data_IF_020991214300
#
_entry.id   IF_020991214300
#
_cell.length_a   1.000
_cell.length_b   1.000
_cell.length_c   1.000
_cell.angle_alpha   90.00
_cell.angle_beta   90.00
_cell.angle_gamma   90.00
#
_symmetry.space_group_name_H-M   'P 1'
#
loop_
_entity.id
_entity.type
_entity.pdbx_description
1 polymer ?
#
# COMPACT_ATOMS: atom_id res chain seq x y z
N UNK A 1 -11.69 76.05 33.17
CA UNK A 1 -11.55 74.85 32.98
C UNK A 1 -12.67 74.43 32.33
N UNK A 2 -12.84 73.70 31.27
CA UNK A 2 -13.70 72.99 30.62
C UNK A 2 -13.26 71.55 30.02
N UNK A 3 -13.94 70.76 30.67
CA UNK A 3 -13.57 69.23 30.84
C UNK A 3 -14.04 68.82 29.39
N UNK A 4 -13.41 68.69 28.89
CA UNK A 4 -13.71 67.55 27.47
C UNK A 4 -13.56 66.35 28.01
N UNK A 5 -15.31 65.32 27.47
CA UNK A 5 -15.73 64.12 27.65
C UNK A 5 -15.29 63.80 26.50
N UNK A 6 -14.52 62.09 26.97
CA UNK A 6 -13.64 61.01 26.03
C UNK A 6 -15.24 60.92 24.99
N UNK A 7 -14.53 61.10 23.54
CA UNK A 7 -15.21 61.01 22.37
C UNK A 7 -14.98 59.26 22.39
N UNK A 8 -16.08 58.64 23.11
CA UNK A 8 -16.40 57.08 22.40
C UNK A 8 -16.26 56.99 20.67
N UNK A 9 -15.31 56.67 20.33
CA UNK A 9 -15.26 56.14 18.61
C UNK A 9 -16.17 54.52 18.94
N UNK A 10 -17.08 54.73 17.96
CA UNK A 10 -17.55 53.34 17.81
C UNK A 10 -16.78 52.07 17.15
N UNK A 11 -16.17 51.11 17.54
CA UNK A 11 -15.69 50.17 17.45
C UNK A 11 -16.00 49.83 16.08
N UNK A 12 -15.69 49.53 14.67
CA UNK A 12 -15.99 49.27 13.48
C UNK A 12 -16.27 47.70 13.77
N UNK A 13 -17.46 47.05 13.01
CA UNK A 13 -17.85 45.63 13.30
C UNK A 13 -16.97 44.75 12.70
N UNK A 14 -16.42 45.61 11.36
CA UNK A 14 -14.81 44.50 10.55
C UNK A 14 -13.84 44.39 11.32
N UNK A 15 -13.41 45.43 12.04
CA UNK A 15 -12.16 45.07 13.64
C UNK A 15 -12.40 44.03 14.69
N UNK A 16 -13.75 43.64 14.90
CA UNK A 16 -14.07 42.90 15.99
C UNK A 16 -14.08 41.77 15.37
N UNK A 17 -14.60 41.57 13.93
CA UNK A 17 -14.49 40.11 13.31
C UNK A 17 -12.63 39.66 13.29
N UNK A 18 -11.85 41.10 13.20
CA UNK A 18 -10.63 40.27 12.57
C UNK A 18 -10.35 39.96 13.80
N UNK A 19 -10.05 40.72 15.03
CA UNK A 19 -10.00 39.89 16.17
C UNK A 19 -10.42 38.58 17.07
N UNK A 20 -11.93 38.06 16.47
CA UNK A 20 -12.25 36.96 16.63
C UNK A 20 -11.30 35.99 16.04
N UNK A 21 -11.14 36.44 14.78
CA UNK A 21 -10.62 35.73 13.80
C UNK A 21 -9.10 35.40 13.96
N UNK A 22 -8.74 36.39 14.67
CA UNK A 22 -6.97 36.21 15.14
C UNK A 22 -6.88 35.57 16.20
N UNK A 23 -8.07 35.67 16.96
CA UNK A 23 -8.20 34.89 18.71
C UNK A 23 -8.37 33.46 18.32
N UNK A 24 -9.01 32.48 17.44
CA UNK A 24 -9.48 31.43 16.76
C UNK A 24 -8.11 31.13 16.23
N UNK A 25 -7.57 31.56 15.68
CA UNK A 25 -5.94 31.19 14.42
C UNK A 25 -5.20 31.08 15.66
N UNK A 26 -4.97 31.98 16.81
CA UNK A 26 -3.89 31.72 18.15
C UNK A 26 -4.31 30.10 18.77
N UNK A 27 -5.85 30.24 19.08
CA UNK A 27 -6.50 28.64 19.77
C UNK A 27 -6.33 27.44 19.15
N UNK A 28 -5.97 27.57 17.77
CA UNK A 28 -6.01 26.35 16.96
C UNK A 28 -4.43 26.48 17.22
N UNK A 29 -3.50 27.07 17.26
CA UNK A 29 -1.54 27.02 17.18
C UNK A 29 -1.81 26.40 18.82
N UNK A 30 -2.52 27.12 19.82
CA UNK A 30 -2.26 26.29 21.05
C UNK A 30 -2.99 25.17 21.16
N UNK A 31 -4.11 24.32 20.69
CA UNK A 31 -4.57 23.38 20.79
C UNK A 31 -3.35 22.26 19.76
N UNK A 32 -3.04 22.53 18.98
CA UNK A 32 -1.72 21.86 18.27
C UNK A 32 -1.04 21.90 18.97
N UNK A 33 -0.27 23.08 19.51
CA UNK A 33 1.30 22.97 20.39
C UNK A 33 1.05 21.94 21.69
N UNK A 34 -0.81 21.95 22.35
CA UNK A 34 -0.66 21.13 23.52
C UNK A 34 -0.68 19.83 22.88
N UNK A 35 -0.86 19.42 21.84
CA UNK A 35 -1.11 17.87 21.27
C UNK A 35 0.12 17.88 20.81
N UNK A 36 1.16 18.36 20.91
CA UNK A 36 2.58 17.73 20.02
C UNK A 36 3.15 17.69 21.67
N UNK A 37 2.76 18.22 22.51
CA UNK A 37 3.56 18.61 23.81
C UNK A 37 2.64 17.38 24.46
N UNK A 38 1.90 16.65 24.62
CA UNK A 38 1.41 15.49 25.16
C UNK A 38 2.21 14.48 24.06
N UNK A 39 2.31 14.55 23.14
CA UNK A 39 3.15 13.38 21.94
C UNK A 39 4.76 13.60 22.67
N UNK A 40 5.48 14.54 22.65
CA UNK A 40 6.54 14.07 23.58
C UNK A 40 6.92 14.19 24.74
N UNK A 41 5.12 13.86 25.45
CA UNK A 41 5.51 12.87 26.57
C UNK A 41 6.01 12.12 27.01
N UNK A 42 7.13 11.97 28.11
CA UNK A 42 8.04 11.02 28.54
C UNK A 42 7.57 9.09 28.49
N UNK A 43 6.33 9.30 28.94
CA UNK A 43 5.08 8.54 28.78
C UNK A 43 4.73 7.99 27.78
N UNK A 44 4.24 8.62 26.91
CA UNK A 44 4.04 8.18 25.43
C UNK A 44 5.28 7.73 24.77
N UNK A 45 6.25 8.16 25.15
CA UNK A 45 7.43 7.52 24.61
C UNK A 45 7.96 6.59 25.21
N UNK A 46 7.78 6.13 26.18
CA UNK A 46 8.01 4.69 27.08
C UNK A 46 6.84 3.64 25.96
N UNK A 47 5.82 3.93 26.51
CA UNK A 47 4.45 3.54 26.18
C UNK A 47 4.71 3.08 24.75
N UNK A 48 4.56 3.82 23.59
CA UNK A 48 5.00 3.36 22.48
C UNK A 48 6.28 2.39 21.91
N UNK A 49 7.45 2.04 22.77
CA UNK A 49 8.79 1.84 22.86
C UNK A 49 8.23 0.41 22.82
N UNK A 50 7.31 0.74 24.36
CA UNK A 50 6.76 -0.79 25.13
C UNK A 50 6.26 -1.86 23.86
N UNK A 51 4.79 -0.88 22.99
CA UNK A 51 4.15 -1.57 22.26
C UNK A 51 5.01 -1.79 20.61
N UNK A 52 6.05 -1.29 21.03
CA UNK A 52 7.25 -1.43 19.27
C UNK A 52 8.17 -2.88 19.76
N UNK A 53 8.17 -3.04 21.21
CA UNK A 53 9.21 -3.93 21.58
C UNK A 53 8.02 -5.30 21.85
N UNK A 54 7.14 -5.49 22.42
CA UNK A 54 6.09 -6.35 22.24
C UNK A 54 5.35 -7.07 21.07
N UNK A 55 4.98 -6.16 19.52
CA UNK A 55 5.33 -6.52 18.29
C UNK A 55 5.90 -6.79 18.04
N UNK A 56 7.86 -6.69 18.33
CA UNK A 56 8.58 -7.21 17.46
C UNK A 56 8.89 -8.60 17.90
N UNK A 57 8.49 -9.11 19.39
CA UNK A 57 9.06 -10.16 19.97
C UNK A 57 8.54 -11.35 18.82
N UNK A 58 7.01 -11.43 18.42
CA UNK A 58 6.75 -13.08 17.57
C UNK A 58 7.67 -12.80 16.49
N UNK A 59 7.94 -11.94 15.69
CA UNK A 59 9.07 -11.51 14.46
C UNK A 59 10.65 -11.88 14.76
N UNK A 60 10.90 -11.68 15.81
CA UNK A 60 12.43 -11.88 16.30
C UNK A 60 12.85 -12.99 16.67
N UNK A 61 11.10 -13.81 16.92
CA UNK A 61 11.42 -15.57 17.29
C UNK A 61 11.27 -16.34 16.25
N UNK A 62 10.73 -15.54 15.36
CA UNK A 62 10.82 -16.13 13.64
C UNK A 62 11.76 -16.08 13.52
N UNK A 63 12.70 -15.17 13.45
CA UNK A 63 14.05 -14.86 12.87
C UNK A 63 15.20 -15.75 13.21
N UNK A 64 15.23 -15.66 14.76
CA UNK A 64 16.10 -16.17 15.60
C UNK A 64 15.82 -18.59 14.94
N UNK A 65 14.61 -18.45 15.35
CA UNK A 65 14.04 -19.87 14.77
C UNK A 65 14.28 -20.17 13.36
N UNK A 66 14.71 -19.21 12.30
CA UNK A 66 15.17 -19.72 10.54
C UNK A 66 16.35 -20.04 10.34
N UNK A 67 17.19 -19.58 11.55
CA UNK A 67 18.67 -19.83 11.56
C UNK A 67 19.05 -21.16 12.91
N UNK A 68 17.76 -21.48 13.29
CA UNK A 68 18.18 -23.14 14.42
C UNK A 68 17.85 -24.25 13.75
N UNK A 69 18.53 -25.45 14.01
CA UNK A 69 18.08 -26.72 13.58
C UNK A 69 16.84 -27.01 13.56
N UNK A 70 16.36 -27.96 12.81
CA UNK A 70 14.87 -28.55 13.06
C UNK A 70 14.74 -29.26 13.55
N UNK A 71 15.64 -30.06 14.20
CA UNK A 71 15.52 -30.72 16.12
C UNK A 71 15.39 -29.93 16.59
N UNK A 72 15.94 -28.74 17.18
CA UNK A 72 15.76 -27.70 18.30
C UNK A 72 14.42 -26.84 17.89
N UNK A 73 13.95 -26.68 16.29
CA UNK A 73 12.64 -25.86 16.09
C UNK A 73 11.50 -26.92 16.68
N UNK A 74 11.79 -28.22 16.50
CA UNK A 74 10.87 -28.97 16.99
C UNK A 74 10.33 -29.69 18.38
N UNK A 75 11.27 -29.36 19.34
CA UNK A 75 11.90 -29.49 20.72
C UNK A 75 11.68 -28.58 21.91
N UNK A 76 11.90 -27.40 20.95
CA UNK A 76 12.47 -26.29 21.68
C UNK A 76 11.62 -24.88 21.88
N UNK A 77 11.58 -23.68 22.69
CA UNK A 77 11.57 -22.43 22.18
C UNK A 77 12.54 -21.72 21.36
N UNK A 78 11.77 -20.69 20.52
CA UNK A 78 13.18 -20.21 19.94
C UNK A 78 14.17 -19.11 21.40
N UNK A 79 13.47 -18.91 22.55
CA UNK A 79 14.39 -18.42 23.35
C UNK A 79 15.38 -19.07 24.44
N UNK A 80 15.31 -20.76 23.68
CA UNK A 80 16.63 -21.78 24.42
C UNK A 80 17.61 -21.09 23.68
N UNK A 81 17.48 -20.90 22.38
CA UNK A 81 19.20 -19.77 21.19
C UNK A 81 20.00 -19.47 22.21
N UNK A 82 19.26 -18.38 23.30
CA UNK A 82 20.46 -17.56 24.44
C UNK A 82 20.81 -18.78 25.47
N UNK A 83 20.89 -19.60 25.28
CA UNK A 83 21.13 -20.76 26.71
C UNK A 83 21.83 -21.95 25.79
N UNK A 84 21.51 -22.07 25.07
CA UNK A 84 22.09 -23.14 24.08
C UNK A 84 22.29 -22.46 22.50
N UNK A 85 23.07 -21.84 22.21
CA UNK A 85 23.02 -21.38 20.40
C UNK A 85 23.37 -22.31 19.80
N UNK A 86 22.87 -22.55 18.79
CA UNK A 86 23.00 -23.60 17.97
C UNK A 86 22.44 -22.78 16.36
N UNK A 87 23.16 -22.32 15.58
CA UNK A 87 23.30 -22.13 14.23
C UNK A 87 23.50 -22.37 13.16
N UNK A 88 22.68 -22.68 11.70
CA UNK A 88 22.45 -22.90 10.94
C UNK A 88 22.04 -22.56 9.58
N UNK A 89 22.20 -22.90 8.51
CA UNK A 89 21.87 -22.16 7.60
C UNK A 89 20.89 -23.23 6.31
N UNK A 90 21.09 -24.26 6.87
CA UNK A 90 20.63 -25.72 6.28
C UNK A 90 18.97 -25.53 5.66
N UNK A 91 18.20 -25.08 6.84
CA UNK A 91 17.01 -24.61 6.43
C UNK A 91 16.54 -23.12 4.82
N UNK A 92 17.38 -22.62 5.11
CA UNK A 92 17.65 -21.64 3.80
C UNK A 92 17.83 -22.28 2.55
N UNK A 93 19.04 -23.38 2.80
CA UNK A 93 19.56 -24.38 1.97
C UNK A 93 18.52 -25.17 1.45
N UNK A 94 17.64 -25.83 1.98
CA UNK A 94 16.73 -26.63 2.03
C UNK A 94 15.30 -26.03 1.23
N UNK A 95 14.87 -24.62 1.91
CA UNK A 95 13.89 -23.85 1.03
C UNK A 95 14.45 -23.46 -0.51
N UNK A 96 15.66 -23.08 -0.70
CA UNK A 96 15.52 -22.36 -2.00
C UNK A 96 16.74 -23.56 -2.77
N UNK A 97 16.96 -24.09 -2.48
CA UNK A 97 17.77 -24.96 -3.53
C UNK A 97 17.29 -26.52 -3.40
N UNK A 98 16.74 -27.17 -2.60
CA UNK A 98 16.29 -28.70 -2.40
C UNK A 98 15.42 -29.36 -3.56
N UNK A 99 15.86 -30.53 -4.43
CA UNK A 99 15.07 -30.95 -5.59
C UNK A 99 14.26 -31.76 -4.87
N UNK A 100 13.29 -32.28 -5.50
CA UNK A 100 12.49 -33.50 -5.42
C UNK A 100 11.15 -33.15 -4.65
N UNK A 101 10.30 -34.23 -4.83
CA UNK A 101 8.63 -33.91 -4.49
C UNK A 101 8.36 -33.79 -3.03
N UNK A 102 9.46 -33.68 -1.92
CA UNK A 102 9.19 -33.27 -0.60
C UNK A 102 9.92 -31.89 -0.09
N UNK A 103 10.79 -31.38 -1.81
CA UNK A 103 11.15 -30.39 -1.21
C UNK A 103 10.38 -29.00 -1.34
N UNK A 104 10.81 -27.96 -0.41
CA UNK A 104 9.84 -26.74 -0.33
C UNK A 104 10.11 -25.46 -1.89
N UNK A 105 11.11 -25.84 -2.48
CA UNK A 105 11.88 -25.12 -3.54
C UNK A 105 11.17 -23.84 -4.02
N UNK A 106 11.59 -22.78 -2.52
CA UNK A 106 10.48 -21.68 -3.16
C UNK A 106 11.08 -20.60 -4.21
N UNK A 107 12.35 -20.96 -4.59
CA UNK A 107 12.76 -20.09 -5.59
C UNK A 107 11.59 -19.58 -6.79
N UNK A 108 11.41 -20.81 -7.40
CA UNK A 108 10.56 -20.68 -8.60
C UNK A 108 9.17 -19.71 -8.04
N UNK A 109 8.06 -20.27 -6.93
CA UNK A 109 7.36 -19.64 -6.35
C UNK A 109 7.83 -18.20 -6.25
N UNK A 110 8.90 -17.61 -5.49
CA UNK A 110 9.20 -16.23 -5.37
C UNK A 110 9.25 -15.87 -6.74
N UNK A 111 10.21 -16.40 -7.45
CA UNK A 111 10.15 -15.78 -9.60
C UNK A 111 8.79 -15.46 -9.74
N UNK A 112 7.93 -16.52 -9.96
CA UNK A 112 6.21 -16.25 -9.90
C UNK A 112 6.01 -14.90 -9.22
N UNK A 113 5.64 -14.94 -7.50
CA UNK A 113 5.09 -13.46 -7.17
C UNK A 113 5.70 -12.65 -7.91
N UNK A 114 7.11 -12.46 -7.76
CA UNK A 114 7.57 -11.09 -8.60
C UNK A 114 7.31 -11.06 -9.89
N UNK A 115 6.97 -12.14 -10.97
CA UNK A 115 6.05 -11.68 -12.06
C UNK A 115 4.73 -11.29 -12.50
N UNK A 116 4.22 -11.74 -10.67
CA UNK A 116 2.50 -11.50 -10.76
C UNK A 116 2.46 -10.40 -10.10
N UNK A 117 3.39 -9.74 -8.86
CA UNK A 117 3.30 -8.56 -8.30
C UNK A 117 3.61 -7.55 -8.93
N UNK A 118 4.95 -7.49 -9.97
CA UNK A 118 4.90 -6.19 -10.99
C UNK A 118 3.82 -5.67 -11.92
N UNK A 119 3.34 -6.66 -12.71
CA UNK A 119 2.19 -6.12 -13.64
C UNK A 119 1.21 -5.93 -12.59
N UNK A 120 0.91 -6.84 -11.79
CA UNK A 120 -0.33 -6.69 -11.38
C UNK A 120 0.04 -5.38 -10.50
N UNK A 121 0.58 -4.76 -10.05
CA UNK A 121 0.86 -3.35 -9.75
C UNK A 121 1.00 -2.49 -10.86
N UNK A 122 1.39 -2.11 -11.89
CA UNK A 122 2.08 -1.41 -12.62
C UNK A 122 1.00 -1.27 -13.34
N UNK A 123 -0.17 -2.27 -14.22
CA UNK A 123 -1.06 -2.19 -14.81
C UNK A 123 -2.31 -1.59 -14.56
N UNK A 124 -2.83 -1.45 -12.99
CA UNK A 124 -3.92 -0.70 -12.79
C UNK A 124 -3.35 0.80 -12.70
N UNK A 125 -1.90 0.93 -11.98
CA UNK A 125 -1.79 2.40 -11.93
C UNK A 125 -1.61 3.13 -13.43
N UNK A 126 -0.83 2.40 -14.16
CA UNK A 126 -0.91 3.04 -15.50
C UNK A 126 -2.56 3.19 -15.83
N UNK A 127 -3.39 2.35 -16.19
CA UNK A 127 -4.47 2.67 -16.25
C UNK A 127 -5.11 3.70 -15.51
N UNK A 128 -5.07 3.36 -14.38
CA UNK A 128 -5.50 3.97 -13.32
C UNK A 128 -4.99 5.70 -13.27
N UNK A 129 -3.60 6.03 -13.68
CA UNK A 129 -3.56 7.26 -13.77
C UNK A 129 -4.25 8.06 -15.46
N UNK A 130 -4.18 7.10 -16.14
CA UNK A 130 -4.97 7.98 -17.44
C UNK A 130 -6.76 7.91 -17.28
N UNK A 131 -7.08 7.14 -16.87
CA UNK A 131 -8.47 7.41 -16.46
C UNK A 131 -9.04 8.24 -15.36
N UNK A 132 -7.99 8.47 -14.31
CA UNK A 132 -8.54 9.50 -13.01
C UNK A 132 -7.57 11.19 -14.30
N UNK A 133 -6.85 11.10 -14.65
CA UNK A 133 -6.38 12.40 -15.64
C UNK A 133 -7.91 12.40 -16.39
N UNK A 134 -8.37 11.62 -16.99
CA UNK A 134 -9.23 11.94 -18.34
C UNK A 134 -10.77 12.43 -17.50
N UNK A 135 -10.84 11.63 -16.23
CA UNK A 135 -11.76 11.55 -15.38
C UNK A 135 -11.89 13.51 -14.30
N UNK A 136 -10.58 14.00 -14.44
CA UNK A 136 -10.66 15.37 -13.76
C UNK A 136 -10.63 16.36 -14.52
N UNK A 137 -9.88 16.29 -15.93
CA UNK A 137 -9.43 16.89 -16.62
C UNK A 137 -9.76 17.14 -18.16
N UNK A 138 -10.86 16.10 -18.53
CA UNK A 138 -11.51 15.94 -20.17
C UNK A 138 -12.46 16.30 -19.78
N UNK A 139 -13.54 17.97 -20.15
CA UNK A 139 -15.09 17.85 -20.19
C UNK A 139 -15.56 16.67 -20.81
N UNK A 140 -16.58 16.08 -20.32
CA UNK A 140 -17.16 15.30 -21.25
C UNK A 140 -18.25 14.55 -20.34
N UNK A 141 -19.97 14.38 -21.00
CA UNK A 141 -21.41 14.20 -20.07
C UNK A 141 -20.93 12.77 -19.56
N UNK A 142 -21.53 12.81 -18.67
CA UNK A 142 -21.91 11.63 -17.45
C UNK A 142 -20.17 11.42 -16.68
N UNK A 143 -19.17 12.28 -16.96
CA UNK A 143 -17.83 11.78 -16.29
C UNK A 143 -17.91 11.94 -14.66
N UNK A 144 -18.67 12.85 -14.14
CA UNK A 144 -19.37 12.46 -12.57
C UNK A 144 -19.82 11.26 -12.23
N UNK A 145 -21.05 10.69 -13.06
CA UNK A 145 -21.49 9.43 -12.99
C UNK A 145 -20.71 7.83 -12.96
N UNK A 146 -20.24 8.42 -14.07
CA UNK A 146 -19.22 7.27 -14.28
C UNK A 146 -17.82 6.95 -13.48
N UNK A 147 -17.51 8.60 -12.49
CA UNK A 147 -16.90 8.46 -11.29
C UNK A 147 -17.11 7.66 -10.20
N UNK A 148 -18.51 7.82 -9.98
CA UNK A 148 -19.16 7.52 -8.26
C UNK A 148 -19.65 5.94 -9.45
N UNK A 149 -19.84 5.76 -10.70
CA UNK A 149 -19.96 3.99 -10.73
C UNK A 149 -19.09 3.09 -10.32
N UNK A 150 -17.65 3.55 -10.82
CA UNK A 150 -16.52 2.85 -10.58
C UNK A 150 -15.87 2.67 -8.99
N UNK A 151 -15.94 3.93 -8.50
CA UNK A 151 -15.57 3.82 -7.23
C UNK A 151 -17.10 3.32 -6.43
N UNK A 152 -18.40 2.67 -7.27
CA UNK A 152 -19.44 1.96 -6.21
C UNK A 152 -18.90 0.51 -6.57
N UNK A 153 -18.23 0.33 -7.43
CA UNK A 153 -18.08 -1.23 -7.82
C UNK A 153 -16.57 -1.56 -6.65
N UNK A 154 -15.82 -0.86 -5.88
CA UNK A 154 -15.11 -1.30 -5.07
C UNK A 154 -16.27 -1.86 -3.50
N UNK A 155 -17.36 -1.74 -3.44
CA UNK A 155 -18.45 -2.27 -2.23
C UNK A 155 -19.00 -3.74 -2.80
N UNK A 156 -18.44 -3.97 -3.88
CA UNK A 156 -19.08 -5.61 -3.81
C UNK A 156 -17.67 -6.18 -3.53
N UNK A 157 -17.99 -7.23 -2.75
CA UNK A 157 -17.01 -8.16 -2.35
C UNK A 157 -16.45 -8.91 -2.89
N UNK A 158 -14.94 -8.77 -3.23
CA UNK A 158 -13.87 -9.43 -4.29
C UNK A 158 -14.53 -11.37 -4.36
N UNK A 159 -14.90 -11.81 -3.58
CA UNK A 159 -15.08 -13.13 -3.14
C UNK A 159 -16.52 -13.43 -4.38
N UNK A 160 -17.42 -12.50 -4.48
CA UNK A 160 -18.88 -12.50 -5.16
C UNK A 160 -18.11 -12.27 -6.27
N UNK A 161 -17.07 -11.96 -7.08
CA UNK A 161 -16.74 -11.74 -8.80
C UNK A 161 -16.06 -12.68 -9.10
N UNK A 162 -15.46 -13.48 -7.97
CA UNK A 162 -14.42 -14.57 -8.37
C UNK A 162 -14.39 -15.86 -9.33
N UNK A 163 -15.66 -16.37 -9.15
CA UNK A 163 -16.53 -17.36 -9.94
C UNK A 163 -16.82 -16.85 -11.40
N UNK A 164 -17.58 -15.88 -11.63
CA UNK A 164 -17.97 -15.04 -12.83
C UNK A 164 -16.21 -14.97 -13.65
N UNK A 165 -15.14 -14.32 -13.12
CA UNK A 165 -14.50 -13.85 -13.78
C UNK A 165 -14.08 -15.19 -13.96
N UNK A 166 -13.54 -15.95 -13.48
CA UNK A 166 -12.89 -17.62 -13.91
C UNK A 166 -13.50 -18.19 -14.78
N UNK A 167 -14.84 -18.26 -14.90
CA UNK A 167 -15.75 -18.89 -16.00
C UNK A 167 -15.42 -18.20 -17.48
N UNK A 168 -15.27 -16.42 -17.37
CA UNK A 168 -14.87 -15.63 -18.34
C UNK A 168 -13.27 -15.98 -18.88
N UNK A 169 -12.64 -16.20 -18.02
CA UNK A 169 -11.30 -16.43 -18.39
C UNK A 169 -10.76 -17.78 -18.76
N UNK A 170 -11.84 -19.05 -18.18
CA UNK A 170 -11.36 -20.07 -18.54
C UNK A 170 -12.28 -20.49 -19.73
N UNK A 171 -13.37 -20.19 -19.92
CA UNK A 171 -14.71 -20.13 -21.28
C UNK A 171 -14.53 -19.57 -22.31
N UNK A 172 -13.97 -17.93 -22.01
CA UNK A 172 -14.10 -17.23 -23.32
C UNK A 172 -13.08 -16.94 -23.72
N UNK A 173 -12.06 -16.46 -22.48
CA UNK A 173 -10.23 -16.44 -23.13
C UNK A 173 -9.74 -17.57 -23.42
N UNK A 174 -9.96 -18.77 -22.87
CA UNK A 174 -9.21 -19.25 -22.56
C UNK A 174 -8.04 -19.08 -21.67
N UNK A 175 -7.41 -18.67 -20.66
CA UNK A 175 -6.45 -17.66 -20.16
C UNK A 175 -6.19 -18.19 -18.76
N UNK A 176 -7.45 -18.98 -18.03
CA UNK A 176 -6.96 -19.49 -16.99
C UNK A 176 -5.75 -20.54 -16.83
N UNK A 177 -5.30 -20.35 -15.68
CA UNK A 177 -3.93 -21.06 -15.13
C UNK A 177 -2.57 -20.44 -15.64
N UNK A 178 -2.58 -19.32 -16.18
CA UNK A 178 -1.49 -18.15 -16.56
C UNK A 178 -1.57 -17.47 -16.07
N UNK A 179 -0.30 -16.43 -16.38
CA UNK A 179 0.16 -15.26 -15.90
C UNK A 179 -0.58 -13.95 -15.95
N UNK A 180 -1.02 -13.89 -17.48
CA UNK A 180 -2.23 -12.94 -17.67
C UNK A 180 -3.24 -13.00 -17.09
N UNK A 181 -3.51 -14.09 -16.70
CA UNK A 181 -5.00 -14.04 -16.23
C UNK A 181 -5.11 -14.16 -14.54
N UNK A 182 -4.07 -14.03 -13.74
CA UNK A 182 -3.78 -13.60 -12.53
C UNK A 182 -3.35 -11.64 -12.88
N UNK A 183 -2.15 -10.99 -13.80
CA UNK A 183 -2.29 -10.14 -14.01
C UNK A 183 -3.92 -9.00 -14.39
N UNK A 184 -4.70 -9.85 -14.98
CA UNK A 184 -5.89 -8.90 -15.34
C UNK A 184 -6.88 -9.18 -14.22
N UNK A 185 -6.94 -10.17 -13.17
CA UNK A 185 -7.93 -10.26 -11.86
C UNK A 185 -7.35 -8.57 -11.45
N UNK A 186 -5.91 -9.25 -11.05
CA UNK A 186 -5.70 -8.06 -10.24
C UNK A 186 -5.72 -6.42 -10.29
N UNK A 187 -5.49 -6.64 -12.25
CA UNK A 187 -6.15 -4.62 -12.81
C UNK A 187 -7.53 -4.63 -12.10
N UNK A 188 -7.98 -5.59 -12.42
CA UNK A 188 -9.77 -5.52 -12.64
C UNK A 188 -9.77 -4.86 -11.38
N UNK A 189 -9.83 -5.72 -10.59
CA UNK A 189 -10.04 -5.41 -8.55
C UNK A 189 -9.35 -4.32 -8.24
N UNK A 190 -7.92 -3.94 -8.87
CA UNK A 190 -7.41 -2.48 -7.91
C UNK A 190 -7.62 -1.43 -8.62
N UNK A 191 -8.16 -1.45 -9.79
CA UNK A 191 -8.03 -0.53 -10.80
C UNK A 191 -9.22 0.58 -10.26
N UNK A 192 -10.59 0.64 -9.67
CA UNK A 192 -11.18 1.36 -8.94
C UNK A 192 -10.63 1.92 -8.01
N UNK A 193 -10.32 2.08 -7.09
CA UNK A 193 -9.33 2.16 -5.76
C UNK A 193 -8.26 3.17 -6.59
N UNK A 194 -7.25 2.87 -7.37
CA UNK A 194 -6.46 3.78 -8.21
C UNK A 194 -7.03 4.83 -8.54
N UNK A 195 -7.83 4.01 -9.29
CA UNK A 195 -8.62 5.48 -9.84
C UNK A 195 -9.25 6.96 -9.07
N UNK A 196 -9.85 6.47 -7.97
CA UNK A 196 -10.55 7.19 -7.35
C UNK A 196 -9.32 7.57 -6.44
N UNK A 197 -8.00 7.26 -5.59
CA UNK A 197 -7.19 7.68 -5.03
C UNK A 197 -6.31 8.79 -5.99
N UNK A 198 -6.26 8.24 -6.98
CA UNK A 198 -5.25 9.03 -8.41
C UNK A 198 -6.22 10.21 -8.69
N UNK A 199 -7.72 10.65 -9.29
CA UNK A 199 -8.60 11.39 -9.25
C UNK A 199 -8.39 12.82 -8.32
N UNK A 200 -8.53 12.08 -6.67
CA UNK A 200 -8.91 12.73 -6.11
C UNK A 200 -7.30 13.68 -5.73
N UNK A 201 -6.14 12.89 -6.17
CA UNK A 201 -5.00 13.54 -5.91
C UNK A 201 -4.73 14.56 -7.27
N UNK A 202 -4.83 14.18 -8.15
CA UNK A 202 -4.92 14.83 -9.91
C UNK A 202 -5.90 16.46 -9.69
N UNK A 203 -7.37 15.84 -9.91
CA UNK A 203 -8.19 17.10 -9.35
C UNK A 203 -7.47 18.07 -8.02
N UNK A 204 -6.98 18.16 -7.62
CA UNK A 204 -6.62 18.98 -6.46
C UNK A 204 -4.97 19.67 -6.99
N UNK A 205 -4.73 19.96 -8.29
CA UNK A 205 -3.53 20.18 -9.08
C UNK A 205 -4.55 21.50 -9.28
N UNK A 206 -3.55 22.88 -9.28
CA UNK A 206 -4.29 23.86 -10.08
C UNK A 206 -4.91 24.04 -11.31
N UNK A 207 -5.95 24.66 -11.33
CA UNK A 207 -6.29 24.65 -13.00
C UNK A 207 -5.35 25.51 -14.03
N UNK A 208 -4.75 26.59 -13.34
CA UNK A 208 -3.72 27.78 -13.79
C UNK A 208 -2.85 26.89 -14.68
N UNK A 209 -2.25 26.00 -13.95
CA UNK A 209 -1.10 25.40 -14.59
C UNK A 209 -1.41 24.84 -16.00
N UNK A 210 -2.57 24.17 -15.92
CA UNK A 210 -3.45 23.31 -16.99
C UNK A 210 -3.68 24.44 -18.37
N UNK A 211 -4.45 25.76 -18.02
CA UNK A 211 -4.45 26.96 -18.90
C UNK A 211 -3.41 27.40 -19.17
N UNK A 212 -2.19 27.42 -18.69
CA UNK A 212 -1.41 28.01 -19.09
C UNK A 212 -0.43 27.11 -20.42
N UNK A 213 -0.36 25.77 -19.85
CA UNK A 213 0.18 25.18 -20.64
C UNK A 213 -0.71 24.90 -22.40
N UNK A 214 -2.07 24.62 -22.08
CA UNK A 214 -2.71 25.13 -23.49
C UNK A 214 -2.76 26.45 -23.99
N UNK A 215 -2.63 27.50 -23.53
CA UNK A 215 -2.37 28.84 -23.99
C UNK A 215 -0.72 28.73 -25.00
N UNK A 216 -0.14 27.49 -24.17
CA UNK A 216 1.86 27.92 -24.70
C UNK A 216 0.86 26.42 -26.13
N UNK A 217 -0.13 26.14 -26.31
CA UNK A 217 -0.45 25.35 -27.44
C UNK A 217 0.26 23.49 -26.99
N UNK A 218 0.19 23.32 -25.67
CA UNK A 218 -0.06 21.60 -25.18
C UNK A 218 -1.14 21.17 -25.50
N UNK A 219 -1.05 19.80 -26.36
CA UNK A 219 -2.07 18.81 -26.28
C UNK A 219 -2.09 18.16 -25.02
N UNK A 220 -3.81 17.32 -24.64
CA UNK A 220 -3.60 16.38 -23.81
C UNK A 220 -2.72 15.10 -23.51
N UNK A 221 -2.21 14.75 -24.82
CA UNK A 221 -0.94 14.12 -24.28
C UNK A 221 0.25 14.27 -23.87
N UNK A 222 0.38 15.52 -23.89
CA UNK A 222 1.44 16.24 -23.42
C UNK A 222 1.34 16.97 -22.28
N UNK A 223 0.57 17.37 -21.86
CA UNK A 223 0.11 17.86 -20.54
C UNK A 223 -0.47 16.83 -19.23
N UNK A 224 -0.75 15.57 -20.21
CA UNK A 224 -0.60 14.30 -19.13
C UNK A 224 0.47 13.57 -18.93
N UNK A 225 1.43 13.67 -19.86
CA UNK A 225 2.87 13.46 -19.30
C UNK A 225 3.97 14.01 -19.52
N UNK A 226 3.76 15.39 -19.70
CA UNK A 226 4.92 16.41 -19.16
C UNK A 226 4.56 17.40 -17.84
N UNK A 227 3.48 17.29 -17.09
CA UNK A 227 2.65 18.24 -16.33
C UNK A 227 2.17 17.20 -15.54
N UNK A 228 1.24 16.61 -15.52
CA UNK A 228 0.65 16.09 -14.40
C UNK A 228 0.86 14.51 -13.83
N UNK A 229 1.62 13.56 -15.02
CA UNK A 229 2.56 12.66 -14.18
C UNK A 229 3.83 13.08 -13.16
N UNK A 230 4.39 13.90 -13.85
CA UNK A 230 5.70 14.36 -12.84
C UNK A 230 4.97 15.16 -11.76
N UNK A 231 4.42 15.25 -11.26
CA UNK A 231 3.43 16.11 -10.50
C UNK A 231 2.41 15.10 -9.29
N UNK A 232 2.36 14.08 -10.27
CA UNK A 232 1.67 12.73 -9.27
C UNK A 232 2.65 11.69 -8.82
N UNK A 233 4.00 12.11 -9.10
CA UNK A 233 4.92 10.83 -8.71
C UNK A 233 4.77 10.72 -7.11
N UNK A 234 4.91 12.03 -6.57
CA UNK A 234 4.37 11.25 -4.43
C UNK A 234 2.91 10.10 -4.42
N UNK A 235 2.08 10.61 -5.19
CA UNK A 235 1.01 10.35 -5.01
C UNK A 235 0.59 8.90 -5.59
N UNK A 236 1.49 8.96 -6.54
CA UNK A 236 1.49 7.44 -7.59
C UNK A 236 2.93 6.26 -6.95
N UNK A 237 3.45 6.84 -6.67
CA UNK A 237 4.29 5.99 -5.38
C UNK A 237 3.77 5.35 -4.25
N UNK A 238 2.86 6.18 -3.96
CA UNK A 238 2.22 5.85 -2.40
C UNK A 238 1.12 4.84 -2.79
N UNK A 239 0.43 5.16 -3.77
CA UNK A 239 -0.46 3.92 -4.83
C UNK A 239 0.35 2.80 -4.69
N UNK A 240 1.28 3.05 -5.57
CA UNK A 240 2.19 1.54 -6.32
C UNK A 240 3.00 1.07 -5.15
N UNK A 241 3.21 1.13 -3.68
CA UNK A 241 3.42 0.84 -2.60
C UNK A 241 2.37 -0.15 -2.16
N UNK A 242 1.38 0.75 -1.49
CA UNK A 242 -0.26 0.02 -1.41
C UNK A 242 -0.25 -1.14 -2.41
N UNK A 243 -0.68 -0.88 -3.77
CA UNK A 243 -0.72 -2.12 -4.45
C UNK A 243 0.21 -2.92 -5.16
N UNK A 244 1.21 -3.41 -4.81
CA UNK A 244 2.50 -4.25 -4.87
C UNK A 244 2.11 -5.07 -3.56
N UNK A 245 1.78 -4.46 -2.18
CA UNK A 245 2.00 -5.30 -1.11
C UNK A 245 0.44 -5.66 -0.96
N UNK A 246 -0.20 -5.43 -1.60
CA UNK A 246 -1.63 -5.85 -1.75
C UNK A 246 -1.63 -7.07 -2.91
N UNK A 247 -1.15 -7.33 -3.98
CA UNK A 247 -0.44 -8.10 -4.90
C UNK A 247 0.58 -9.30 -4.25
N UNK A 248 0.99 -8.98 -3.78
CA UNK A 248 2.48 -9.58 -3.37
C UNK A 248 2.06 -10.53 -2.18
N UNK A 249 0.64 -10.08 -1.27
CA UNK A 249 0.76 -11.06 -0.18
C UNK A 249 -0.76 -11.37 -0.11
N UNK A 250 -1.38 -11.52 -1.83
CA UNK A 250 -2.63 -11.97 -2.00
C UNK A 250 -2.31 -13.51 -2.23
N UNK A 251 -3.23 -13.96 -1.96
CA UNK A 251 -3.79 -15.81 -1.82
C UNK A 251 -4.40 -16.05 -2.88
N UNK A 252 -6.01 -15.30 -2.17
CA UNK A 252 -7.23 -15.33 -2.91
C UNK A 252 -7.01 -15.44 -4.43
N UNK A 253 -7.02 -14.19 -5.10
CA UNK A 253 -7.22 -14.28 -6.43
C UNK A 253 -6.13 -14.98 -6.95
N UNK A 254 -5.10 -15.21 -6.98
CA UNK A 254 -3.95 -16.15 -7.42
C UNK A 254 -3.90 -17.27 -7.11
N UNK A 255 -4.71 -18.10 -5.83
CA UNK A 255 -5.21 -19.48 -6.27
C UNK A 255 -6.83 -19.94 -7.02
N UNK A 256 -6.91 -18.84 -7.03
CA UNK A 256 -8.38 -18.75 -8.24
C UNK A 256 -7.58 -19.18 -9.64
N UNK A 257 -6.72 -17.68 -10.09
CA UNK A 257 -6.72 -17.63 -11.44
C UNK A 257 -5.12 -18.27 -11.50
N UNK A 258 -4.36 -18.76 -10.81
CA UNK A 258 -3.52 -19.26 -11.54
C UNK A 258 -3.51 -20.82 -11.49
N UNK A 259 -4.34 -21.15 -11.54
CA UNK A 259 -4.56 -23.10 -11.83
C UNK A 259 -4.18 -23.56 -10.27
N UNK A 260 -3.45 -23.45 -9.87
CA UNK A 260 -2.80 -24.44 -8.72
C UNK A 260 -1.30 -24.34 -9.44
N UNK A 261 -0.93 -24.56 -10.29
CA UNK A 261 0.42 -25.04 -11.10
C UNK A 261 1.36 -24.35 -10.33
N UNK A 262 2.72 -25.14 -10.11
CA UNK A 262 3.90 -24.77 -10.16
C UNK A 262 4.27 -23.63 -10.96
N UNK A 263 4.02 -23.98 -12.19
CA UNK A 263 5.02 -22.85 -13.45
C UNK A 263 4.31 -21.28 -12.89
N UNK A 264 3.10 -21.19 -11.82
CA UNK A 264 1.86 -20.27 -11.61
C UNK A 264 2.03 -19.71 -10.55
N UNK A 265 2.02 -20.89 -9.88
CA UNK A 265 1.85 -20.28 -8.29
C UNK A 265 2.41 -19.48 -7.78
N UNK A 266 2.59 -18.53 -7.04
CA UNK A 266 3.13 -17.76 -5.94
C UNK A 266 3.37 -18.11 -4.35
N UNK A 267 4.38 -17.76 -4.47
CA UNK A 267 4.62 -17.49 -3.06
C UNK A 267 3.51 -17.94 -1.44
N UNK A 268 3.26 -17.22 -1.74
CA UNK A 268 1.76 -17.49 -0.87
C UNK A 268 0.99 -18.24 -0.63
N UNK A 269 1.11 -19.30 -1.84
CA UNK A 269 0.36 -20.61 -2.51
C UNK A 269 1.21 -21.23 -1.32
N UNK A 270 2.14 -21.53 -2.04
CA UNK A 270 3.78 -22.11 -1.23
C UNK A 270 3.41 -22.52 0.34
N UNK A 271 3.62 -20.98 0.83
CA UNK A 271 3.39 -20.82 2.39
C UNK A 271 2.48 -21.62 2.88
N UNK A 272 1.65 -21.34 2.24
CA UNK A 272 -0.82 -21.76 2.76
C UNK A 272 -0.40 -23.55 2.96
N UNK A 273 0.41 -24.46 1.70
CA UNK A 273 0.43 -25.40 1.53
C UNK A 273 1.19 -25.78 2.48
N UNK A 274 3.19 -25.59 2.80
CA UNK A 274 3.58 -25.76 4.23
C UNK A 274 2.86 -25.49 5.27
N UNK A 275 2.29 -24.89 5.19
CA UNK A 275 1.31 -24.90 6.99
C UNK A 275 0.49 -26.14 6.84
N UNK A 276 -0.37 -26.41 5.59
CA UNK A 276 -1.13 -27.46 5.85
C UNK A 276 -0.72 -28.92 5.56
N UNK A 277 1.22 -29.28 5.64
CA UNK A 277 1.63 -30.11 5.68
C UNK A 277 1.86 -31.28 7.18
N UNK A 278 0.73 -30.62 7.93
CA UNK A 278 0.24 -31.47 9.16
C UNK A 278 2.11 -31.71 10.04
N UNK A 279 2.54 -30.25 9.84
CA UNK A 279 3.49 -30.42 10.91
C UNK A 279 5.07 -30.89 9.79
N UNK A 280 5.09 -31.43 8.85
CA UNK A 280 5.95 -32.11 8.07
C UNK A 280 7.50 -30.79 7.70
N UNK A 281 6.88 -29.81 7.85
CA UNK A 281 8.12 -29.02 7.11
C UNK A 281 7.97 -27.70 8.08
N UNK A 282 7.05 -27.68 9.32
CA UNK A 282 7.69 -26.21 9.70
C UNK A 282 8.41 -26.08 10.38
N UNK A 283 10.23 -26.62 10.32
CA UNK A 283 10.93 -25.97 10.53
C UNK A 283 11.46 -24.96 9.68
N UNK A 284 11.14 -25.52 8.26
CA UNK A 284 10.92 -24.58 7.29
C UNK A 284 10.40 -23.02 7.05
N UNK A 285 9.25 -22.98 7.48
CA UNK A 285 8.54 -21.69 7.86
C UNK A 285 9.25 -21.02 8.45
N UNK A 286 9.84 -20.40 9.55
CA UNK A 286 10.56 -19.58 9.50
C UNK A 286 11.11 -18.91 8.40
N UNK A 287 12.42 -19.45 8.00
CA UNK A 287 12.78 -18.59 6.94
C UNK A 287 12.32 -18.69 5.33
N UNK A 288 11.09 -19.25 5.65
CA UNK A 288 10.22 -19.56 4.05
C UNK A 288 9.43 -17.69 4.12
N UNK A 289 9.16 -17.42 5.50
CA UNK A 289 8.43 -16.58 6.01
C UNK A 289 9.32 -15.24 5.99
N UNK A 290 11.02 -15.28 6.13
CA UNK A 290 11.75 -14.19 6.09
C UNK A 290 11.94 -14.09 4.53
N UNK A 291 12.04 -14.89 3.49
CA UNK A 291 12.39 -14.86 2.43
C UNK A 291 11.31 -13.73 1.66
N UNK A 292 10.46 -14.91 2.31
CA UNK A 292 8.38 -13.69 1.63
C UNK A 292 8.93 -11.76 2.14
N UNK A 293 9.40 -11.83 3.00
CA UNK A 293 9.42 -10.22 3.73
C UNK A 293 10.38 -9.51 2.91
N UNK A 294 11.26 -9.86 2.44
CA UNK A 294 12.80 -9.31 1.76
C UNK A 294 12.05 -8.45 0.87
N UNK A 295 11.25 -8.75 0.07
CA UNK A 295 10.78 -8.36 -1.30
C UNK A 295 9.70 -6.98 -0.66
N UNK A 296 8.66 -7.08 0.03
CA UNK A 296 8.05 -6.11 0.41
C UNK A 296 9.03 -4.55 1.20
N UNK A 297 9.97 -5.48 2.16
CA UNK A 297 10.93 -4.23 2.89
C UNK A 297 11.64 -3.40 1.61
N UNK A 298 11.97 -4.52 0.97
CA UNK A 298 12.74 -3.16 -0.15
C UNK A 298 12.14 -2.59 -0.63
N UNK A 299 11.07 -2.44 -1.38
CA UNK A 299 9.78 -1.83 -1.46
C UNK A 299 9.68 -0.55 -0.88
N UNK A 300 9.65 -1.22 0.25
CA UNK A 300 9.01 0.24 1.21
C UNK A 300 9.74 0.71 1.82
N UNK A 301 11.63 0.37 1.98
CA UNK A 301 12.59 1.08 1.99
C UNK A 301 12.68 2.02 1.11
N UNK A 302 12.85 1.37 -0.51
CA UNK A 302 12.85 2.25 -1.42
C UNK A 302 11.74 3.45 -1.24
N UNK A 303 10.82 3.60 -1.65
CA UNK A 303 9.65 4.44 -1.59
C UNK A 303 8.84 5.05 -0.55
N UNK A 304 9.51 4.91 0.68
CA UNK A 304 8.95 5.51 1.77
C UNK A 304 9.10 7.22 2.03
N UNK A 305 10.26 7.21 1.29
CA UNK A 305 10.30 9.35 1.21
C UNK A 305 8.81 9.44 0.41
N UNK A 306 8.42 8.81 -0.25
CA UNK A 306 7.45 9.18 -1.00
C UNK A 306 6.07 9.27 -0.72
N UNK A 307 5.86 7.79 0.18
CA UNK A 307 5.06 7.88 1.11
C UNK A 307 4.42 8.73 2.46
N UNK A 308 5.50 9.11 2.86
CA UNK A 308 5.06 10.71 4.02
C UNK A 308 5.21 11.39 3.37
N UNK A 309 5.67 11.73 1.77
CA UNK A 309 5.38 13.32 1.73
C UNK A 309 3.62 13.45 1.21
N UNK A 310 3.39 12.19 0.69
CA UNK A 310 1.71 11.97 -0.12
C UNK A 310 0.95 12.00 1.12
N UNK A 311 1.12 11.45 2.31
CA UNK A 311 0.08 11.69 3.56
C UNK A 311 0.08 12.98 3.73
N UNK A 312 1.30 13.49 3.81
CA UNK A 312 1.33 15.10 4.63
C UNK A 312 0.55 15.96 3.52
N UNK A 313 0.41 15.51 1.95
CA UNK A 313 -0.02 16.44 1.31
C UNK A 313 -1.90 16.59 1.47
N UNK A 314 -2.22 15.12 1.91
CA UNK A 314 -3.28 14.88 2.19
C UNK A 314 -4.10 15.54 3.72
N UNK A 315 -2.92 15.75 4.46
CA UNK A 315 -3.36 16.21 5.74
C UNK A 315 -3.53 17.35 5.95
N UNK A 316 -2.98 18.28 5.27
CA UNK A 316 -2.75 19.78 5.34
C UNK A 316 -4.25 20.94 4.54
N UNK A 317 -5.23 20.15 4.50
CA UNK A 317 -6.18 20.39 3.42
C UNK A 317 -7.49 20.72 5.12
N UNK A 318 -7.56 20.95 6.23
CA UNK A 318 -8.11 21.27 7.22
C UNK A 318 -7.88 22.18 7.84
#
# INVERSE_FOLDING_TARGET
>A
MSSVAPVDLPIDDENKKNTDAFQEAIAGTTKVRRVKQRLTSRWATVAAIVIAVVWTIPTFGLFVSSFRPAVDIRTSGWWTFFTNPTFTLENYEEVLFASGASSANLSSYFMNSLVIAIPGALFPIALGCMAAYALAWIPFRGAGWLFVFIFALQIVPLQMALIPLLQIFSQVLGISGTFPAVWIAHTIFGLPLVIFLLHNFISAIPGDILEAAKVDGANHTQIFFRIILPLSVPAIASIAIFQFLWVWNDLLVALVFSGGTVDVAPLTQRLAEMVGNFGRNQHLLPASAFISIIVPLIVFFSLQRYFVRGLLAGATKG
#
